data_IF_618836772792
#
_entry.id   IF_618836772792
#
_cell.length_a   1.000
_cell.length_b   1.000
_cell.length_c   1.000
_cell.angle_alpha   90.00
_cell.angle_beta   90.00
_cell.angle_gamma   90.00
#
_symmetry.space_group_name_H-M   'P 1'
#
loop_
_entity.id
_entity.type
_entity.pdbx_description
1 polymer ?
#
# COMPACT_ATOMS: atom_id res chain seq x y z
N UNK A 1 34.14 -5.47 8.29
CA UNK A 1 33.19 -5.60 7.28
C UNK A 1 32.13 -6.34 7.07
N UNK A 2 30.88 -6.97 7.37
CA UNK A 2 30.25 -7.56 7.00
C UNK A 2 29.28 -7.94 5.46
N UNK A 3 29.94 -8.14 4.60
CA UNK A 3 29.18 -8.58 3.15
C UNK A 3 27.75 -8.62 3.52
N UNK A 4 27.02 -7.96 2.91
CA UNK A 4 25.47 -8.67 2.33
C UNK A 4 25.81 -9.71 1.41
N UNK A 5 24.74 -10.85 1.64
CA UNK A 5 24.98 -11.79 0.76
C UNK A 5 24.86 -11.81 -0.35
N UNK A 6 25.50 -12.13 -1.29
CA UNK A 6 25.05 -12.11 -2.78
C UNK A 6 23.97 -12.86 -3.22
N UNK A 7 22.78 -12.49 -3.62
CA UNK A 7 21.66 -12.81 -4.26
C UNK A 7 22.01 -13.58 -5.54
N UNK A 8 22.03 -14.86 -5.38
CA UNK A 8 22.55 -15.71 -6.48
C UNK A 8 20.91 -16.46 -6.35
N UNK A 9 20.43 -15.89 -7.62
CA UNK A 9 19.12 -16.70 -8.39
C UNK A 9 19.07 -18.21 -8.54
N UNK A 10 18.33 -18.86 -8.45
CA UNK A 10 18.22 -20.43 -9.02
C UNK A 10 18.96 -20.63 -9.99
N UNK A 11 20.44 -21.42 -10.33
CA UNK A 11 20.65 -21.77 -11.08
C UNK A 11 19.82 -23.12 -11.85
N UNK A 12 18.84 -23.00 -12.95
CA UNK A 12 18.02 -23.75 -13.88
C UNK A 12 18.53 -25.61 -13.45
N UNK A 13 18.70 -26.06 -12.95
CA UNK A 13 18.37 -27.78 -12.98
C UNK A 13 17.43 -28.57 -12.49
N UNK A 14 16.55 -29.32 -13.75
CA UNK A 14 15.35 -29.46 -13.89
C UNK A 14 15.74 -31.05 -12.70
N UNK A 15 14.64 -31.32 -11.64
CA UNK A 15 14.07 -32.87 -11.59
C UNK A 15 12.80 -32.23 -10.95
N UNK A 16 11.47 -32.93 -11.63
CA UNK A 16 10.00 -32.64 -11.35
C UNK A 16 9.64 -33.57 -10.03
N UNK A 17 8.87 -32.57 -9.48
CA UNK A 17 7.80 -33.04 -8.40
C UNK A 17 6.79 -32.05 -8.11
N UNK A 18 5.58 -32.47 -8.36
CA UNK A 18 4.59 -31.63 -8.98
C UNK A 18 4.08 -31.22 -6.89
N UNK A 19 4.18 -29.55 -7.46
CA UNK A 19 3.78 -28.22 -6.36
C UNK A 19 2.94 -27.29 -7.67
N UNK A 20 1.77 -27.44 -7.00
CA UNK A 20 1.12 -26.20 -7.91
C UNK A 20 2.20 -24.73 -7.74
N UNK A 21 3.17 -24.50 -8.78
CA UNK A 21 3.76 -23.18 -8.94
C UNK A 21 2.80 -22.22 -9.45
N UNK A 22 2.61 -21.48 -8.41
CA UNK A 22 1.26 -19.97 -8.50
C UNK A 22 2.26 -18.94 -7.69
N UNK A 23 3.25 -19.25 -7.20
CA UNK A 23 4.24 -18.66 -6.37
C UNK A 23 5.12 -17.66 -6.71
N UNK A 24 5.74 -17.59 -7.99
CA UNK A 24 7.26 -17.52 -8.99
C UNK A 24 6.98 -15.74 -9.93
N UNK A 25 5.71 -16.00 -10.29
CA UNK A 25 5.30 -15.39 -11.72
C UNK A 25 4.85 -13.93 -11.22
N UNK A 26 4.42 -13.54 -10.34
CA UNK A 26 4.05 -12.16 -9.72
C UNK A 26 4.99 -11.05 -8.43
N UNK A 27 5.76 -11.46 -8.43
CA UNK A 27 6.38 -10.45 -7.42
C UNK A 27 6.88 -9.17 -8.77
N UNK A 28 6.10 -8.65 -8.69
CA UNK A 28 5.98 -6.82 -9.06
C UNK A 28 6.73 -6.63 -10.50
N UNK A 29 6.38 -6.46 -11.78
CA UNK A 29 7.34 -6.09 -12.94
C UNK A 29 8.18 -5.14 -12.73
N UNK A 30 8.93 -4.95 -11.75
CA UNK A 30 10.05 -3.47 -11.46
C UNK A 30 11.15 -4.74 -11.45
N UNK A 31 12.04 -4.33 -12.37
CA UNK A 31 13.35 -4.93 -12.51
C UNK A 31 14.06 -4.26 -11.14
N UNK A 32 14.97 -4.80 -10.24
CA UNK A 32 15.33 -4.57 -9.00
C UNK A 32 16.63 -3.59 -9.49
N UNK A 33 17.09 -2.24 -9.20
CA UNK A 33 17.90 -1.55 -9.31
C UNK A 33 19.42 -1.51 -9.26
N UNK A 34 20.18 -2.24 -10.14
CA UNK A 34 21.61 -2.57 -9.95
C UNK A 34 22.36 -2.01 -9.08
N UNK A 35 22.91 -2.95 -8.09
CA UNK A 35 23.32 -2.27 -7.13
C UNK A 35 24.81 -1.41 -7.27
N UNK A 36 25.40 -1.09 -8.39
CA UNK A 36 26.39 -0.21 -8.45
C UNK A 36 25.60 1.01 -9.03
N UNK A 37 24.69 1.13 -9.54
CA UNK A 37 24.41 2.13 -9.78
C UNK A 37 23.25 2.96 -8.71
N UNK A 38 22.93 2.42 -7.70
CA UNK A 38 22.35 2.76 -6.12
C UNK A 38 23.52 3.19 -5.32
N UNK A 39 24.24 2.54 -5.54
CA UNK A 39 25.89 3.54 -4.79
C UNK A 39 26.02 4.94 -4.77
N UNK A 40 26.23 5.01 -6.75
CA UNK A 40 26.63 6.24 -7.36
C UNK A 40 25.57 6.92 -7.04
N UNK A 41 24.09 6.64 -7.34
CA UNK A 41 22.71 7.32 -6.69
C UNK A 41 22.95 8.37 -5.83
N UNK A 42 23.21 7.27 -4.52
CA UNK A 42 22.86 8.09 -2.97
C UNK A 42 24.13 8.93 -2.89
N UNK A 43 25.36 8.70 -3.61
CA UNK A 43 26.81 9.45 -3.47
C UNK A 43 26.68 10.77 -3.79
N UNK A 44 25.80 11.01 -5.10
CA UNK A 44 25.82 12.00 -5.95
C UNK A 44 24.24 12.76 -5.46
N UNK A 45 23.32 11.98 -4.43
CA UNK A 45 22.51 12.94 -4.20
C UNK A 45 23.09 13.39 -2.96
N UNK A 46 23.97 12.77 -1.84
CA UNK A 46 24.21 13.12 -0.77
C UNK A 46 25.26 14.57 -1.04
N UNK A 47 25.69 14.61 -1.76
CA UNK A 47 27.21 15.34 -2.31
C UNK A 47 26.40 16.62 -3.18
N UNK A 48 25.29 16.47 -3.85
CA UNK A 48 24.78 17.39 -4.86
C UNK A 48 23.54 18.45 -4.29
N UNK A 49 22.78 17.88 -3.82
CA UNK A 49 21.41 17.90 -3.20
C UNK A 49 21.45 18.18 -2.14
N UNK A 50 20.86 19.63 -1.88
CA UNK A 50 20.32 20.40 -0.46
C UNK A 50 18.87 21.14 -0.56
N UNK A 51 17.85 19.94 0.14
CA UNK A 51 16.29 20.17 -0.47
C UNK A 51 16.22 21.17 0.95
N UNK A 52 15.49 22.62 0.43
CA UNK A 52 15.46 23.99 0.90
C UNK A 52 13.86 23.35 0.76
N UNK A 53 13.15 23.87 2.07
CA UNK A 53 11.79 23.99 2.24
C UNK A 53 11.19 25.33 2.46
N UNK A 54 10.10 25.44 1.58
CA UNK A 54 8.85 26.66 1.72
C UNK A 54 8.32 27.22 3.12
N UNK A 55 8.13 28.70 3.06
CA UNK A 55 6.91 28.37 4.31
C UNK A 55 5.29 27.91 4.55
N UNK A 56 4.96 27.56 3.23
CA UNK A 56 3.55 27.48 2.87
C UNK A 56 3.72 25.79 3.58
N UNK A 57 4.42 24.74 3.51
CA UNK A 57 4.49 23.61 4.00
C UNK A 57 4.59 23.75 5.56
N UNK A 58 5.76 24.56 6.49
CA UNK A 58 5.77 24.68 7.83
C UNK A 58 4.48 24.28 8.09
N UNK A 59 3.16 25.39 7.84
CA UNK A 59 2.12 25.52 8.59
C UNK A 59 1.42 24.32 8.67
N UNK A 60 1.86 23.83 7.50
CA UNK A 60 0.93 22.23 7.19
C UNK A 60 1.43 21.18 8.56
N UNK A 61 2.60 21.26 8.62
CA UNK A 61 3.21 20.63 9.73
C UNK A 61 3.32 20.93 11.33
N UNK A 62 2.75 22.24 11.61
CA UNK A 62 2.10 22.96 12.78
C UNK A 62 0.87 22.44 13.10
N UNK A 63 0.33 22.26 11.58
CA UNK A 63 -1.44 21.84 11.75
C UNK A 63 -1.16 20.53 12.42
N UNK A 64 -0.87 19.92 11.87
CA UNK A 64 -0.48 18.27 12.01
C UNK A 64 -0.35 18.32 13.18
N UNK A 65 1.51 18.70 13.68
CA UNK A 65 1.60 18.83 15.34
C UNK A 65 0.31 18.98 16.24
N UNK A 66 -0.35 19.95 16.19
CA UNK A 66 -1.26 20.41 17.08
C UNK A 66 -2.28 19.52 17.33
N UNK A 67 -2.78 19.08 15.69
CA UNK A 67 -3.60 17.96 15.99
C UNK A 67 -3.22 16.48 16.61
N UNK A 68 -2.16 16.02 16.76
CA UNK A 68 -1.26 15.02 17.25
C UNK A 68 -1.15 15.07 18.32
N UNK A 69 -0.93 16.56 18.93
CA UNK A 69 -0.48 16.82 20.45
C UNK A 69 -1.95 16.50 21.06
N UNK A 70 -2.88 17.31 20.68
CA UNK A 70 -4.01 17.65 21.61
C UNK A 70 -4.68 15.69 21.11
N UNK A 71 -4.44 14.96 20.12
CA UNK A 71 -5.12 13.42 20.41
C UNK A 71 -4.24 12.47 21.55
N UNK A 72 -3.07 13.18 21.62
CA UNK A 72 -2.25 12.42 22.54
C UNK A 72 -2.58 12.61 23.81
N UNK A 73 -3.14 14.00 24.53
CA UNK A 73 -3.00 14.34 25.32
C UNK A 73 -4.59 13.79 25.90
N UNK A 74 -5.79 13.45 25.14
CA UNK A 74 -6.71 13.25 25.32
C UNK A 74 -6.76 11.43 26.04
N UNK A 75 -5.82 10.59 25.05
CA UNK A 75 -5.60 9.14 24.89
C UNK A 75 -4.64 8.80 25.85
N UNK A 76 -3.91 9.61 26.87
CA UNK A 76 -2.95 9.38 27.85
C UNK A 76 -1.95 8.78 26.58
N UNK A 77 -1.35 8.82 25.90
CA UNK A 77 -0.23 8.24 24.92
C UNK A 77 0.58 9.19 25.52
N UNK A 78 2.09 8.57 25.03
CA UNK A 78 3.12 9.78 24.94
C UNK A 78 3.40 10.69 24.42
N UNK A 79 3.63 11.61 25.28
CA UNK A 79 3.32 12.92 24.66
C UNK A 79 4.54 13.56 22.89
N UNK A 80 3.59 13.95 22.13
CA UNK A 80 4.64 14.41 20.84
C UNK A 80 5.84 15.86 21.11
N UNK A 81 6.67 15.44 21.16
CA UNK A 81 7.78 16.69 21.31
C UNK A 81 7.99 17.28 20.34
N UNK A 82 8.79 18.51 20.50
CA UNK A 82 9.37 19.21 18.64
C UNK A 82 10.52 18.29 18.35
N UNK A 83 10.89 17.58 18.80
CA UNK A 83 12.01 16.41 18.20
C UNK A 83 11.25 15.81 17.31
N UNK A 84 9.49 15.56 17.19
CA UNK A 84 8.99 14.39 16.46
C UNK A 84 8.79 15.90 14.91
N UNK A 85 8.21 16.87 14.82
CA UNK A 85 8.26 17.66 13.96
C UNK A 85 10.08 18.18 13.40
N UNK A 86 10.95 17.83 14.06
CA UNK A 86 12.45 18.15 13.08
C UNK A 86 12.55 16.56 12.48
N UNK A 87 12.39 15.55 12.86
CA UNK A 87 12.19 14.35 12.43
C UNK A 87 11.37 14.06 10.94
N UNK A 88 10.33 14.69 11.40
CA UNK A 88 9.44 14.93 9.88
C UNK A 88 9.90 16.30 8.96
N UNK A 89 10.67 17.43 8.85
CA UNK A 89 10.87 17.80 8.53
C UNK A 89 12.54 17.34 7.86
N UNK A 90 13.55 17.21 8.24
CA UNK A 90 14.42 15.62 7.80
C UNK A 90 13.84 14.16 6.86
N UNK A 91 12.54 13.87 7.37
CA UNK A 91 11.95 12.88 6.13
C UNK A 91 11.81 13.63 4.73
N UNK A 92 10.89 14.62 4.76
CA UNK A 92 10.69 15.56 3.60
C UNK A 92 11.63 15.96 2.97
N UNK A 93 12.65 15.97 3.83
CA UNK A 93 14.08 16.88 2.49
C UNK A 93 14.60 15.35 2.31
N UNK A 94 14.87 14.26 2.90
CA UNK A 94 15.11 13.02 2.48
C UNK A 94 14.17 12.45 1.38
N UNK A 95 13.15 12.99 1.57
CA UNK A 95 12.07 12.24 -0.18
C UNK A 95 12.52 12.92 -1.00
N UNK A 96 12.56 14.38 -1.16
CA UNK A 96 12.89 15.47 -2.02
C UNK A 96 14.49 15.03 -2.20
N UNK A 97 15.85 14.46 -1.52
CA UNK A 97 16.59 14.21 -2.34
C UNK A 97 16.43 13.10 -2.64
N UNK A 98 16.01 11.96 -2.43
CA UNK A 98 15.53 11.04 -3.49
C UNK A 98 15.38 10.67 -4.70
N UNK A 99 14.32 12.22 -4.82
CA UNK A 99 14.07 12.82 -6.17
C UNK A 99 15.15 13.65 -7.09
N UNK A 100 16.32 13.68 -6.23
CA UNK A 100 17.03 14.92 -6.44
C UNK A 100 16.35 16.32 -6.99
N UNK A 101 15.36 16.56 -5.99
CA UNK A 101 14.99 18.15 -6.48
C UNK A 101 15.59 18.74 -4.94
N UNK A 102 15.88 19.94 -5.48
CA UNK A 102 16.42 21.48 -4.39
C UNK A 102 15.26 21.75 -3.79
N UNK A 103 14.08 21.75 -3.88
CA UNK A 103 13.03 21.89 -3.06
C UNK A 103 11.89 20.91 -2.71
N UNK A 104 11.66 21.04 -1.07
CA UNK A 104 10.75 20.14 -1.03
C UNK A 104 9.62 20.86 -1.68
N UNK A 105 8.59 19.05 -1.47
CA UNK A 105 7.20 19.41 -2.41
C UNK A 105 5.95 19.02 -1.27
N UNK A 106 4.82 19.37 -1.69
CA UNK A 106 3.77 18.71 -0.62
C UNK A 106 3.55 17.68 -0.53
N UNK A 107 4.00 16.61 -1.42
CA UNK A 107 4.12 15.64 -1.45
C UNK A 107 4.91 14.85 -0.60
N UNK A 108 5.78 15.28 -0.89
CA UNK A 108 7.08 14.85 0.12
C UNK A 108 6.86 14.85 1.90
N UNK A 109 5.85 16.48 2.52
CA UNK A 109 5.82 16.69 3.68
C UNK A 109 4.74 15.50 3.95
N UNK A 110 3.19 15.35 2.62
CA UNK A 110 2.30 14.25 2.92
C UNK A 110 2.74 12.89 3.57
N UNK A 111 4.09 12.49 2.73
CA UNK A 111 4.98 11.28 3.25
C UNK A 111 5.61 11.20 4.08
N UNK A 112 6.03 11.90 4.55
CA UNK A 112 6.86 12.29 5.83
C UNK A 112 5.67 12.25 7.04
N UNK A 113 4.64 13.17 7.30
CA UNK A 113 3.53 12.79 7.89
C UNK A 113 3.37 11.63 8.23
N UNK A 114 2.59 10.92 6.64
CA UNK A 114 2.20 9.21 6.69
C UNK A 114 3.24 8.58 7.69
N UNK A 115 4.29 8.31 7.04
CA UNK A 115 5.78 8.06 7.92
C UNK A 115 6.03 7.87 9.60
N UNK A 116 5.61 8.98 10.05
CA UNK A 116 6.01 9.48 11.27
C UNK A 116 4.55 9.24 11.81
N UNK A 117 3.32 9.37 11.53
CA UNK A 117 2.21 8.79 12.09
C UNK A 117 1.90 7.31 12.24
N UNK A 118 2.36 6.41 11.35
CA UNK A 118 2.73 4.95 10.92
C UNK A 118 3.25 4.25 11.98
N UNK A 119 4.52 4.94 12.26
CA UNK A 119 5.29 4.41 13.29
C UNK A 119 4.98 5.24 15.00
N UNK A 120 4.05 6.48 14.63
CA UNK A 120 4.12 6.84 16.25
C UNK A 120 2.78 6.00 16.58
N UNK A 121 1.64 5.57 15.78
CA UNK A 121 0.42 5.28 16.27
C UNK A 121 0.57 3.55 16.29
N UNK A 122 1.37 3.04 15.31
CA UNK A 122 1.64 1.46 16.01
C UNK A 122 2.71 1.40 17.39
N UNK A 123 3.07 2.14 18.03
CA UNK A 123 3.58 2.13 19.26
C UNK A 123 2.65 2.26 20.59
N UNK A 124 1.32 2.78 19.84
CA UNK A 124 0.69 2.72 21.24
C UNK A 124 -0.27 1.52 21.60
N UNK A 125 -0.88 1.95 22.75
CA UNK A 125 -2.24 0.30 23.05
C UNK A 125 -2.93 0.65 22.35
N UNK A 126 -3.15 -0.61 22.35
CA UNK A 126 -4.32 -1.36 20.98
C UNK A 126 -5.41 -0.47 21.03
N UNK A 127 -6.01 -0.05 21.95
CA UNK A 127 -7.70 0.95 22.15
C UNK A 127 -7.19 2.48 21.31
N UNK A 128 -6.04 3.11 21.98
CA UNK A 128 -5.80 4.14 21.15
C UNK A 128 -5.54 3.39 20.10
N UNK A 129 -4.25 2.83 19.93
CA UNK A 129 -3.92 2.47 18.26
C UNK A 129 -5.05 2.97 17.63
N UNK A 130 -6.24 1.86 17.61
CA UNK A 130 -7.42 1.81 17.05
C UNK A 130 -8.29 3.64 17.16
N UNK A 131 -8.31 3.94 17.66
CA UNK A 131 -8.40 5.47 17.81
C UNK A 131 -7.99 6.51 16.77
N UNK A 132 -6.68 6.42 16.73
CA UNK A 132 -5.39 7.16 16.32
C UNK A 132 -5.48 6.68 14.76
N UNK A 133 -5.87 5.76 14.48
CA UNK A 133 -6.09 4.89 13.11
C UNK A 133 -7.30 5.58 12.46
N UNK A 134 -8.35 6.12 13.20
CA UNK A 134 -9.56 6.54 12.46
C UNK A 134 -9.75 7.94 12.09
N UNK A 135 -9.19 8.37 13.75
CA UNK A 135 -8.96 10.19 13.81
C UNK A 135 -7.47 10.89 12.49
N UNK A 136 -6.32 9.98 11.97
CA UNK A 136 -5.78 10.38 11.08
C UNK A 136 -5.69 9.38 10.10
N UNK A 137 -6.99 9.14 9.51
CA UNK A 137 -7.15 7.88 8.41
C UNK A 137 -7.00 8.86 7.40
N UNK A 138 -7.07 9.54 6.96
CA UNK A 138 -6.74 11.06 5.68
C UNK A 138 -5.49 10.96 5.40
N UNK A 139 -4.77 10.65 6.15
CA UNK A 139 -3.09 11.28 6.21
C UNK A 139 -2.41 9.39 6.19
N UNK A 140 -2.92 8.54 7.13
CA UNK A 140 -2.74 6.97 6.87
C UNK A 140 -2.93 6.63 5.30
N UNK A 141 -3.39 7.22 4.88
CA UNK A 141 -4.16 6.50 3.46
C UNK A 141 -3.02 6.87 2.39
N UNK A 142 -2.59 7.89 2.49
CA UNK A 142 -1.94 8.59 1.62
C UNK A 142 -0.71 8.19 0.61
N UNK A 143 -0.96 7.95 -0.60
CA UNK A 143 0.00 6.83 -1.62
C UNK A 143 -0.17 5.61 -1.50
N UNK A 144 -1.04 5.53 -0.62
CA UNK A 144 -0.84 3.73 0.29
C UNK A 144 -1.30 2.86 -0.97
N UNK A 145 -0.53 2.14 -1.99
CA UNK A 145 -1.44 1.01 -2.64
C UNK A 145 -1.57 -0.03 -2.11
N UNK A 146 -3.09 0.26 -2.04
CA UNK A 146 -3.85 -1.10 -2.08
C UNK A 146 -4.32 -1.76 -3.05
N UNK A 147 -4.29 -1.31 -4.45
CA UNK A 147 -4.88 -2.13 -5.63
C UNK A 147 -4.55 -3.50 -5.77
N UNK A 148 -3.45 -3.64 -5.36
CA UNK A 148 -3.19 -5.37 -5.57
C UNK A 148 -3.43 -6.17 -4.28
N UNK A 149 -3.29 -5.51 -3.46
CA UNK A 149 -4.06 -6.72 -2.12
C UNK A 149 -5.64 -6.57 -2.20
N UNK A 150 -6.19 -5.46 -2.57
CA UNK A 150 -7.61 -5.45 -2.75
C UNK A 150 -7.81 -6.81 -4.05
N UNK A 151 -7.22 -6.37 -4.98
CA UNK A 151 -7.07 -7.42 -6.18
C UNK A 151 -6.97 -8.53 -5.58
N UNK A 152 -6.08 -8.91 -4.79
CA UNK A 152 -5.59 -10.69 -4.26
C UNK A 152 -7.19 -11.22 -3.34
N UNK A 153 -7.61 -10.37 -2.65
CA UNK A 153 -9.07 -10.62 -1.71
C UNK A 153 -10.09 -11.03 -3.05
N UNK A 154 -10.08 -9.71 -3.41
CA UNK A 154 -11.38 -10.38 -4.62
C UNK A 154 -11.08 -10.96 -5.66
N UNK A 155 -10.15 -11.32 -5.98
CA UNK A 155 -9.45 -12.69 -6.70
C UNK A 155 -10.33 -14.28 -6.10
N UNK A 156 -9.60 -14.13 -4.51
CA UNK A 156 -9.77 -15.08 -3.70
C UNK A 156 -11.39 -15.53 -3.48
N UNK A 157 -11.68 -14.49 -3.51
CA UNK A 157 -13.54 -14.57 -3.19
C UNK A 157 -14.20 -14.99 -4.00
N UNK A 158 -14.12 -14.50 -5.29
CA UNK A 158 -14.33 -15.04 -6.89
C UNK A 158 -13.63 -16.46 -7.00
N UNK A 159 -12.97 -17.19 -6.79
CA UNK A 159 -12.58 -18.37 -6.85
C UNK A 159 -13.60 -19.21 -6.14
N UNK A 160 -13.26 -18.91 -4.37
CA UNK A 160 -13.96 -19.96 -3.78
C UNK A 160 -15.36 -19.80 -4.17
N UNK A 161 -16.48 -18.72 -4.86
CA UNK A 161 -17.84 -18.60 -5.57
C UNK A 161 -17.65 -19.59 -6.48
N UNK A 162 -16.53 -19.44 -6.98
CA UNK A 162 -17.04 -20.68 -8.74
C UNK A 162 -17.04 -21.68 -8.31
N UNK A 163 -15.84 -22.49 -7.27
CA UNK A 163 -15.87 -23.67 -6.85
C UNK A 163 -16.91 -23.90 -5.92
N UNK A 164 -17.85 -23.41 -5.62
CA UNK A 164 -19.08 -23.71 -4.87
C UNK A 164 -20.08 -23.50 -6.27
N UNK A 165 -19.86 -22.83 -6.79
CA UNK A 165 -21.28 -22.91 -7.92
C UNK A 165 -20.77 -24.22 -8.64
N UNK A 166 -19.46 -24.56 -9.21
CA UNK A 166 -19.31 -25.74 -9.78
C UNK A 166 -19.79 -26.98 -9.43
N UNK A 167 -19.31 -26.62 -7.71
CA UNK A 167 -19.77 -27.99 -7.11
C UNK A 167 -21.18 -28.29 -6.65
N UNK A 168 -21.94 -27.30 -6.39
CA UNK A 168 -23.73 -27.65 -6.38
C UNK A 168 -24.07 -27.91 -8.01
N UNK A 169 -23.68 -27.16 -8.59
CA UNK A 169 -24.51 -26.93 -9.83
C UNK A 169 -23.78 -27.76 -10.85
N UNK A 170 -23.12 -28.01 -10.75
CA UNK A 170 -22.39 -28.05 -11.92
C UNK A 170 -21.83 -27.76 -13.19
N UNK A 171 -22.49 -26.93 -13.51
CA UNK A 171 -22.59 -25.65 -14.56
C UNK A 171 -21.21 -24.80 -14.38
N UNK A 172 -20.87 -24.42 -15.42
CA UNK A 172 -19.72 -23.42 -15.95
C UNK A 172 -20.83 -22.36 -15.82
N UNK A 173 -20.23 -21.11 -15.16
CA UNK A 173 -20.82 -19.87 -15.48
C UNK A 173 -20.21 -18.87 -15.94
N UNK A 174 -20.26 -18.52 -16.85
CA UNK A 174 -19.61 -17.18 -17.38
C UNK A 174 -19.53 -15.79 -16.73
N UNK A 175 -20.50 -15.85 -15.72
CA UNK A 175 -19.80 -14.67 -14.66
C UNK A 175 -20.28 -15.10 -13.43
N UNK A 176 -19.13 -14.59 -12.01
CA UNK A 176 -19.67 -14.65 -10.71
C UNK A 176 -19.78 -13.12 -10.51
N UNK A 177 -21.30 -12.79 -9.32
CA UNK A 177 -21.33 -11.84 -8.80
C UNK A 177 -20.50 -12.12 -6.85
N UNK A 178 -20.10 -11.10 -6.45
CA UNK A 178 -19.91 -10.80 -5.01
C UNK A 178 -20.34 -9.75 -4.97
N UNK A 179 -20.93 -10.05 -3.18
CA UNK A 179 -21.75 -8.45 -2.74
C UNK A 179 -20.49 -7.48 -2.40
N UNK A 180 -20.63 -6.67 -2.36
CA UNK A 180 -19.82 -5.87 -2.25
C UNK A 180 -19.71 -5.35 -0.87
N UNK A 181 -20.77 -5.52 -0.15
CA UNK A 181 -20.51 -5.13 1.07
C UNK A 181 -19.50 -6.76 1.72
N UNK A 182 -19.65 -7.92 1.31
CA UNK A 182 -18.60 -9.21 1.67
C UNK A 182 -17.31 -8.46 1.70
N UNK A 183 -17.16 -8.22 0.65
CA UNK A 183 -15.36 -7.74 -0.23
C UNK A 183 -14.97 -6.23 1.44
N UNK A 184 -16.34 -5.52 1.56
CA UNK A 184 -15.79 -4.03 2.40
C UNK A 184 -15.77 -4.66 3.66
N UNK A 185 -15.93 -6.03 4.01
CA UNK A 185 -15.76 -6.67 5.40
C UNK A 185 -14.62 -7.02 5.46
N UNK A 186 -14.14 -7.78 4.74
CA UNK A 186 -13.02 -8.51 4.24
C UNK A 186 -11.43 -7.12 4.20
N UNK A 187 -11.89 -6.43 3.17
CA UNK A 187 -11.14 -5.24 3.12
C UNK A 187 -11.14 -4.50 4.24
N UNK A 188 -11.90 -4.40 5.46
CA UNK A 188 -12.04 -3.69 6.76
C UNK A 188 -10.80 -4.14 7.69
N UNK A 189 -10.92 -5.75 7.69
CA UNK A 189 -9.90 -6.68 8.50
C UNK A 189 -8.76 -5.93 7.79
N UNK A 190 -7.93 -6.25 7.01
CA UNK A 190 -6.82 -4.79 6.89
C UNK A 190 -6.50 -3.47 6.82
N UNK A 191 -7.49 -3.23 7.85
CA UNK A 191 -7.84 -1.87 7.92
C UNK A 191 -7.73 -0.31 6.34
N UNK A 192 -8.44 -1.29 5.22
CA UNK A 192 -8.65 -0.45 4.07
C UNK A 192 -10.34 0.05 4.29
N UNK A 193 -10.69 0.65 3.90
CA UNK A 193 -11.82 1.51 4.47
C UNK A 193 -12.49 2.19 2.79
N UNK A 194 -11.36 2.81 2.19
CA UNK A 194 -11.99 3.26 0.76
C UNK A 194 -11.92 2.24 -0.36
N UNK A 195 -12.52 1.83 -1.25
CA UNK A 195 -12.54 0.87 -1.88
C UNK A 195 -12.84 1.56 -3.62
N UNK A 196 -13.00 3.05 -3.68
CA UNK A 196 -13.31 4.24 -4.70
C UNK A 196 -11.76 4.06 -5.67
N UNK A 197 -10.71 3.80 -5.25
CA UNK A 197 -9.49 3.90 -6.06
C UNK A 197 -9.62 2.64 -6.82
N UNK A 198 -10.00 1.17 -6.20
CA UNK A 198 -9.63 0.12 -6.91
C UNK A 198 -10.57 -0.29 -7.68
N UNK A 199 -11.79 0.22 -7.63
CA UNK A 199 -13.13 -0.13 -8.74
C UNK A 199 -12.43 0.79 -9.51
N UNK A 200 -12.10 2.50 -9.99
CA UNK A 200 -11.51 2.86 -10.80
C UNK A 200 -10.13 2.29 -11.62
N UNK A 201 -9.54 1.46 -10.54
CA UNK A 201 -7.88 1.03 -11.64
C UNK A 201 -8.08 0.10 -12.46
N UNK A 202 -6.77 0.32 -13.01
CA UNK A 202 -6.73 -0.53 -14.52
C UNK A 202 -6.52 -2.03 -14.03
N UNK A 203 -6.48 -2.31 -13.14
CA UNK A 203 -5.68 -3.62 -12.54
C UNK A 203 -7.40 -4.16 -12.51
N UNK A 204 -8.58 -3.40 -11.70
CA UNK A 204 -9.72 -4.41 -11.98
C UNK A 204 -10.26 -4.39 -12.89
N UNK A 205 -10.27 -2.94 -14.03
CA UNK A 205 -10.94 -3.49 -15.29
C UNK A 205 -9.78 -4.57 -16.21
N UNK A 206 -8.59 -4.90 -15.98
CA UNK A 206 -8.45 -5.65 -16.87
C UNK A 206 -8.42 -7.03 -17.06
N UNK A 207 -8.60 -7.44 -15.55
CA UNK A 207 -8.94 -8.58 -14.87
C UNK A 207 -10.38 -8.95 -15.07
N UNK A 208 -11.11 -8.09 -16.01
CA UNK A 208 -12.77 -8.24 -16.58
C UNK A 208 -13.40 -8.01 -14.96
N UNK A 209 -13.18 -7.40 -14.29
CA UNK A 209 -13.91 -7.20 -12.79
C UNK A 209 -14.96 -5.61 -13.55
N UNK A 210 -16.05 -5.57 -13.22
CA UNK A 210 -17.23 -4.12 -12.97
C UNK A 210 -17.71 -4.21 -11.63
N UNK A 211 -17.83 -2.99 -11.17
CA UNK A 211 -18.88 -2.52 -10.14
C UNK A 211 -20.08 -2.05 -10.93
N UNK A 212 -21.16 -2.98 -10.19
CA UNK A 212 -22.56 -2.37 -10.31
C UNK A 212 -23.04 -1.64 -9.00
N UNK A 213 -22.78 -0.35 -8.81
CA UNK A 213 -23.00 0.68 -7.79
C UNK A 213 -24.48 0.70 -7.04
N UNK A 214 -25.30 0.20 -8.89
CA UNK A 214 -26.70 -0.07 -7.51
C UNK A 214 -27.29 -0.97 -7.61
N UNK A 215 -26.99 -1.98 -8.00
CA UNK A 215 -26.55 -3.19 -6.75
C UNK A 215 -25.58 -3.45 -5.97
N UNK A 216 -24.89 -2.78 -5.67
CA UNK A 216 -23.88 -3.22 -4.68
C UNK A 216 -23.08 -4.00 -4.63
N UNK A 217 -22.87 -4.41 -6.22
CA UNK A 217 -22.47 -6.11 -6.81
C UNK A 217 -21.16 -5.62 -7.64
N UNK A 218 -20.12 -6.71 -7.45
CA UNK A 218 -19.26 -6.61 -8.07
C UNK A 218 -19.15 -8.07 -8.92
N UNK A 219 -18.93 -7.78 -10.36
CA UNK A 219 -19.09 -8.75 -11.12
C UNK A 219 -17.85 -8.88 -12.34
N UNK A 220 -17.57 -10.27 -12.23
CA UNK A 220 -16.10 -10.58 -12.78
C UNK A 220 -16.52 -11.74 -14.05
N UNK A 221 -16.27 -11.51 -15.13
CA UNK A 221 -16.66 -12.05 -16.57
C UNK A 221 -15.57 -13.17 -16.22
N UNK A 222 -16.19 -14.23 -16.24
CA UNK A 222 -15.13 -15.40 -16.71
C UNK A 222 -14.65 -15.65 -17.79
N UNK A 223 -13.50 -15.47 -18.56
CA UNK A 223 -13.18 -15.68 -20.25
C UNK A 223 -13.81 -17.22 -19.75
N UNK A 224 -14.49 -17.87 -20.97
CA UNK A 224 -14.60 -19.00 -20.81
C UNK A 224 -13.48 -19.84 -21.75
N UNK A 225 -12.56 -20.66 -20.76
CA UNK A 225 -11.02 -20.95 -20.83
C UNK A 225 -11.78 -22.12 -22.26
N UNK A 226 -10.72 -21.46 -23.29
CA UNK A 226 -11.28 -22.35 -24.61
C UNK A 226 -10.63 -23.62 -24.47
N UNK A 227 -11.96 -24.48 -24.72
CA UNK A 227 -11.82 -25.58 -24.49
C UNK A 227 -10.79 -26.24 -25.46
N UNK A 228 -9.85 -26.63 -25.25
CA UNK A 228 -8.83 -27.81 -26.18
C UNK A 228 -8.95 -28.58 -25.46
#
# INVERSE_FOLDING_TARGET
>A
MRHHPAYSGPTDTGTTTGGLGLDDELTSAVEPIPQELLKKYIVYAKQNIHPKMHDMDQDKIAKMYSQLRQESLVTGSLPITIRHIESMIRMAQAHAKMHLREHVSEDDVNMAIRMMLESFVDTQKYSVMKQMKQTFQKYLSFKKDTTELLYYILRQMTLDQLMYIRGVHGVVVDTVEIHEKDFKEKARQINIYDLRPFYESKLFKTNHYTYDKNKEKIIQRVPAVAAE
#
